data_IF_430657320124
#
_entry.id   IF_430657320124
#
_cell.length_a   1.000
_cell.length_b   1.000
_cell.length_c   1.000
_cell.angle_alpha   90.00
_cell.angle_beta   90.00
_cell.angle_gamma   90.00
#
_symmetry.space_group_name_H-M   'P 1'
#
loop_
_entity.id
_entity.type
_entity.pdbx_description
1 polymer ?
#
# COMPACT_ATOMS: atom_id res chain seq x y z
N UNK A 1 14.65 41.06 8.41
CA UNK A 1 13.57 40.25 8.10
C UNK A 1 12.51 39.97 8.99
N UNK A 2 11.27 39.86 8.03
CA UNK A 2 9.89 39.40 8.94
C UNK A 2 10.28 38.04 9.34
N UNK A 3 9.86 37.39 10.88
CA UNK A 3 10.10 36.82 11.40
C UNK A 3 8.31 36.36 10.89
N UNK A 4 8.50 34.72 10.01
CA UNK A 4 7.48 34.13 9.41
C UNK A 4 7.12 33.19 10.33
N UNK A 5 5.74 33.36 11.24
CA UNK A 5 5.15 32.65 11.80
C UNK A 5 5.58 31.08 11.58
N UNK A 6 5.86 30.32 12.36
CA UNK A 6 6.29 29.01 12.10
C UNK A 6 5.18 28.11 11.70
N UNK A 7 4.24 28.53 12.22
CA UNK A 7 2.80 27.56 12.27
C UNK A 7 1.65 28.73 11.54
N UNK A 8 2.13 29.61 10.84
CA UNK A 8 0.97 29.92 10.03
C UNK A 8 0.72 28.77 8.92
N UNK A 9 -1.01 29.23 9.05
CA UNK A 9 -1.41 27.64 8.34
C UNK A 9 -1.32 27.50 6.39
N UNK A 10 -1.21 28.65 6.17
CA UNK A 10 -0.70 29.27 4.98
C UNK A 10 0.72 28.83 4.10
N UNK A 11 1.52 29.08 5.02
CA UNK A 11 2.85 28.83 4.76
C UNK A 11 2.92 27.25 5.31
N UNK A 12 2.30 26.37 6.04
CA UNK A 12 2.47 25.18 6.09
C UNK A 12 2.00 24.32 5.25
N UNK A 13 0.45 24.54 4.70
CA UNK A 13 0.14 23.93 3.60
C UNK A 13 1.02 24.41 2.44
N UNK A 14 1.07 25.54 2.23
CA UNK A 14 2.27 25.86 0.98
C UNK A 14 3.47 24.93 1.10
N UNK A 15 4.23 24.78 2.28
CA UNK A 15 5.53 23.79 2.07
C UNK A 15 4.85 22.34 1.98
N UNK A 16 3.46 22.20 3.29
CA UNK A 16 3.46 20.50 2.41
C UNK A 16 3.10 20.20 1.52
N UNK A 17 2.37 20.97 0.34
CA UNK A 17 2.09 20.76 -1.04
C UNK A 17 3.26 20.88 -2.06
N UNK A 18 4.25 21.60 -1.67
CA UNK A 18 5.81 22.10 -2.71
C UNK A 18 6.80 20.09 -1.80
N UNK A 19 6.26 19.94 -0.82
CA UNK A 19 7.16 18.64 -0.28
C UNK A 19 6.54 17.42 -0.19
N UNK A 20 5.27 17.08 -0.62
CA UNK A 20 4.30 16.44 -0.70
C UNK A 20 3.42 16.43 -2.48
N UNK A 21 4.15 17.19 -3.18
CA UNK A 21 3.92 16.86 -4.40
C UNK A 21 4.24 15.52 -4.58
N UNK A 22 2.23 15.01 -5.05
CA UNK A 22 2.04 13.45 -5.14
C UNK A 22 2.42 13.38 -6.76
N UNK A 23 3.94 12.92 -6.36
CA UNK A 23 4.70 12.12 -7.88
C UNK A 23 5.15 13.28 -8.17
N UNK A 24 5.84 13.34 -9.33
CA UNK A 24 6.84 14.02 -10.06
C UNK A 24 5.72 14.86 -10.87
N UNK A 25 5.73 16.19 -10.78
CA UNK A 25 5.20 16.97 -11.98
C UNK A 25 5.05 16.43 -12.93
N UNK A 26 3.30 16.52 -13.28
CA UNK A 26 2.63 16.15 -14.68
C UNK A 26 2.05 14.51 -14.10
N UNK A 27 2.35 13.95 -13.14
CA UNK A 27 1.36 12.68 -12.80
C UNK A 27 -0.14 13.37 -12.69
N UNK A 28 -0.67 12.88 -13.66
CA UNK A 28 -1.94 12.63 -13.56
C UNK A 28 -2.51 11.53 -12.80
N UNK A 29 -3.69 11.40 -12.13
CA UNK A 29 -4.41 10.33 -11.48
C UNK A 29 -5.35 9.50 -12.39
N UNK A 30 -5.17 8.32 -11.53
CA UNK A 30 -5.78 6.89 -13.00
C UNK A 30 -7.35 7.41 -12.96
N UNK A 31 -7.52 8.19 -12.74
CA UNK A 31 -9.29 8.65 -12.34
C UNK A 31 -9.06 10.33 -11.94
N UNK A 32 -9.95 11.57 -12.79
CA UNK A 32 -9.76 12.74 -12.28
C UNK A 32 -10.97 12.48 -10.09
N UNK A 33 -9.93 13.28 -10.15
CA UNK A 33 -10.78 13.66 -8.99
C UNK A 33 -12.05 14.62 -8.46
N UNK A 34 -13.07 14.12 -7.89
CA UNK A 34 -14.28 14.91 -8.28
C UNK A 34 -14.44 16.11 -6.97
N UNK A 35 -13.11 16.28 -6.30
CA UNK A 35 -12.83 17.59 -5.59
C UNK A 35 -11.59 18.29 -5.46
N UNK A 36 -10.92 19.08 -5.43
CA UNK A 36 -9.87 19.78 -5.44
C UNK A 36 -8.86 19.30 -4.22
N UNK A 37 -7.75 18.47 -4.47
CA UNK A 37 -7.12 18.22 -3.62
C UNK A 37 -6.40 19.72 -2.57
N UNK A 38 -5.87 20.25 -3.28
CA UNK A 38 -6.15 21.36 -2.53
C UNK A 38 -6.79 22.13 -1.83
N UNK A 39 -7.85 22.06 -2.17
CA UNK A 39 -8.52 22.93 -1.33
C UNK A 39 -9.15 21.75 -0.22
N UNK A 40 -9.42 20.89 -0.22
CA UNK A 40 -9.59 19.92 0.53
C UNK A 40 -8.23 19.38 1.56
N UNK A 41 -7.25 19.46 1.06
CA UNK A 41 -5.98 19.68 1.59
C UNK A 41 -6.11 20.76 2.77
N UNK A 42 -5.73 21.67 2.40
CA UNK A 42 -6.19 23.67 3.06
C UNK A 42 -7.15 23.38 3.67
N UNK A 43 -8.21 23.14 3.72
CA UNK A 43 -9.85 23.07 4.04
C UNK A 43 -9.41 21.96 6.00
N UNK A 44 -9.01 21.07 5.42
CA UNK A 44 -8.60 19.68 6.72
C UNK A 44 -7.45 20.87 7.42
N UNK A 45 -6.59 21.05 6.72
CA UNK A 45 -5.37 22.31 7.65
C UNK A 45 -5.55 23.18 8.62
N UNK A 46 -6.52 23.87 8.15
CA UNK A 46 -6.95 25.52 8.95
C UNK A 46 -8.41 24.64 9.39
N UNK A 47 -8.91 23.57 9.73
CA UNK A 47 -9.73 23.03 10.42
C UNK A 47 -9.20 22.43 11.59
N UNK A 48 -8.17 22.07 11.72
CA UNK A 48 -7.86 21.26 12.96
C UNK A 48 -6.17 21.63 13.19
N UNK A 49 -5.87 22.00 14.45
CA UNK A 49 -4.27 22.33 14.71
C UNK A 49 -3.60 21.00 14.64
N UNK A 50 -3.92 20.08 15.28
CA UNK A 50 -3.95 18.86 15.22
C UNK A 50 -2.94 18.22 14.18
N UNK A 51 -4.18 18.13 12.87
CA UNK A 51 -3.21 18.13 11.46
C UNK A 51 -2.57 19.45 10.78
N UNK A 52 -2.46 20.62 11.36
CA UNK A 52 -1.49 21.17 11.08
C UNK A 52 0.06 20.80 11.64
N UNK A 53 -0.07 20.21 12.74
CA UNK A 53 0.96 20.27 13.21
C UNK A 53 1.73 19.09 12.93
N UNK A 54 0.95 18.02 12.09
CA UNK A 54 1.00 16.43 11.38
C UNK A 54 1.20 16.94 10.02
N UNK A 55 1.09 18.05 9.74
CA UNK A 55 1.33 18.01 8.57
C UNK A 55 2.80 18.93 8.51
N UNK A 56 3.23 19.74 9.30
CA UNK A 56 4.65 20.27 9.99
C UNK A 56 5.47 18.98 10.16
N UNK A 57 5.40 18.06 10.97
CA UNK A 57 6.41 17.26 11.42
C UNK A 57 6.30 15.96 9.94
N UNK A 58 5.53 16.25 8.80
CA UNK A 58 5.64 15.00 8.06
C UNK A 58 6.54 16.30 7.14
N UNK A 59 6.37 17.68 6.71
CA UNK A 59 7.31 18.36 6.17
C UNK A 59 8.54 18.46 6.36
N UNK A 60 8.80 18.33 7.34
CA UNK A 60 10.63 18.69 8.66
C UNK A 60 11.04 16.90 8.09
N UNK A 61 10.28 16.03 8.57
CA UNK A 61 10.94 14.31 7.61
C UNK A 61 11.28 14.50 6.96
N UNK A 62 10.29 15.43 5.30
CA UNK A 62 10.78 14.86 3.57
C UNK A 62 11.85 15.62 4.05
N UNK A 63 11.98 17.43 4.66
CA UNK A 63 12.80 18.07 3.91
C UNK A 63 14.16 17.64 4.62
N UNK A 64 14.03 16.98 6.21
CA UNK A 64 15.53 16.72 6.65
C UNK A 64 16.17 15.39 5.92
N UNK A 65 15.35 14.68 5.09
CA UNK A 65 15.94 13.56 4.17
C UNK A 65 16.30 14.29 3.23
N UNK A 66 15.76 14.96 2.64
CA UNK A 66 15.84 15.84 1.19
C UNK A 66 17.14 16.81 1.51
N UNK A 67 17.53 17.29 2.45
CA UNK A 67 18.75 18.47 2.93
C UNK A 67 19.79 17.58 3.17
N UNK A 68 20.11 15.67 3.35
CA UNK A 68 21.30 15.10 3.75
C UNK A 68 21.19 14.91 5.27
N UNK A 69 20.50 15.76 6.18
CA UNK A 69 20.21 15.62 7.45
C UNK A 69 20.20 14.48 7.83
N UNK A 70 19.89 13.05 7.62
CA UNK A 70 19.83 11.59 7.64
C UNK A 70 18.53 11.28 8.05
N UNK A 71 18.07 10.36 8.22
CA UNK A 71 17.26 9.17 8.85
C UNK A 71 16.69 9.65 10.05
N UNK A 72 17.49 10.17 11.05
CA UNK A 72 17.46 10.14 12.28
C UNK A 72 16.70 11.06 13.16
N UNK A 73 16.88 12.45 12.49
CA UNK A 73 16.22 13.34 12.69
C UNK A 73 14.59 13.11 12.25
N UNK A 74 14.17 12.44 11.37
CA UNK A 74 13.45 12.27 10.93
C UNK A 74 12.54 10.96 11.89
N UNK A 75 13.16 10.12 12.08
CA UNK A 75 12.70 9.42 13.40
C UNK A 75 12.48 9.76 14.54
N UNK A 76 13.37 10.63 15.06
CA UNK A 76 12.90 11.50 16.58
C UNK A 76 11.48 12.74 16.71
N UNK A 77 11.60 13.18 15.12
CA UNK A 77 10.38 13.46 14.90
C UNK A 77 9.02 12.69 15.01
N UNK A 78 9.39 12.02 14.89
CA UNK A 78 7.79 10.76 14.23
C UNK A 78 7.44 10.50 15.77
N UNK A 79 8.66 9.75 16.66
CA UNK A 79 8.58 9.07 17.83
C UNK A 79 8.05 9.95 18.81
N UNK A 80 8.76 11.33 18.50
CA UNK A 80 7.99 12.70 19.60
C UNK A 80 6.35 13.30 19.52
N UNK A 81 6.46 12.44 18.38
CA UNK A 81 5.01 13.01 17.56
C UNK A 81 3.85 12.10 17.39
N UNK A 82 4.04 10.75 17.85
CA UNK A 82 3.47 9.60 17.54
C UNK A 82 3.09 9.63 19.27
N UNK A 83 3.94 9.77 19.95
CA UNK A 83 4.02 9.69 21.39
C UNK A 83 2.51 10.34 21.56
N UNK A 84 2.80 11.82 21.75
CA UNK A 84 1.60 12.97 21.54
C UNK A 84 0.44 12.59 21.29
N UNK A 85 0.31 12.07 20.08
CA UNK A 85 -1.30 11.16 20.29
C UNK A 85 -1.15 10.19 20.77
N UNK A 86 -0.54 9.15 21.01
CA UNK A 86 -0.78 7.97 21.29
C UNK A 86 -1.30 7.79 23.21
N UNK A 87 -0.36 8.69 23.51
CA UNK A 87 -0.69 8.74 24.90
C UNK A 87 -2.18 9.31 24.69
N UNK A 88 -2.98 9.89 24.66
CA UNK A 88 -4.41 10.29 24.73
C UNK A 88 -4.96 8.75 24.71
N UNK A 89 -5.72 8.26 25.68
CA UNK A 89 -6.60 7.49 26.03
C UNK A 89 -8.02 7.40 25.24
N UNK A 90 -8.20 6.79 24.56
CA UNK A 90 -9.45 6.79 23.48
C UNK A 90 -10.75 6.58 25.01
N UNK A 91 -11.43 7.67 24.85
CA UNK A 91 -12.46 7.78 25.96
C UNK A 91 -13.39 6.61 25.28
N UNK A 92 -14.92 6.09 26.10
CA UNK A 92 -15.73 5.81 25.70
C UNK A 92 -16.74 6.05 24.69
N UNK A 93 -16.38 7.84 25.36
CA UNK A 93 -16.99 9.05 24.53
C UNK A 93 -16.80 9.39 23.13
N UNK A 94 -15.50 9.05 22.96
CA UNK A 94 -14.31 9.77 21.79
C UNK A 94 -15.47 10.11 20.40
N UNK A 95 -15.68 11.29 20.39
CA UNK A 95 -16.48 11.52 18.88
C UNK A 95 -15.77 11.23 17.82
N UNK A 96 -16.55 10.78 16.82
CA UNK A 96 -16.17 10.54 14.96
C UNK A 96 -15.28 11.55 14.85
N UNK A 97 -14.86 12.46 14.91
CA UNK A 97 -14.60 13.67 14.26
C UNK A 97 -13.19 13.84 15.10
N UNK A 98 -13.12 13.37 16.80
CA UNK A 98 -11.93 13.19 17.03
C UNK A 98 -11.07 12.28 16.88
N UNK A 99 -11.59 11.19 16.64
CA UNK A 99 -10.84 9.63 15.72
C UNK A 99 -10.32 9.94 15.02
N UNK A 100 -11.22 10.54 13.93
CA UNK A 100 -11.08 10.65 12.73
C UNK A 100 -9.70 11.57 12.42
N UNK A 101 -9.66 12.53 13.05
CA UNK A 101 -8.57 13.64 13.23
C UNK A 101 -7.23 12.77 13.74
N UNK A 102 -7.02 12.01 14.83
CA UNK A 102 -6.22 11.06 15.25
C UNK A 102 -5.90 9.76 14.27
N UNK A 103 -6.59 9.39 13.57
CA UNK A 103 -6.53 8.76 12.16
C UNK A 103 -5.53 9.21 11.12
N UNK A 104 -6.33 10.45 10.59
CA UNK A 104 -5.67 10.94 10.04
C UNK A 104 -3.91 11.32 10.09
N UNK A 105 -3.99 12.14 11.10
CA UNK A 105 -2.40 12.35 11.37
C UNK A 105 -1.63 11.58 11.69
N UNK A 106 -2.16 9.77 12.37
CA UNK A 106 -1.13 8.75 12.19
C UNK A 106 -0.76 8.34 11.03
N UNK A 107 -1.68 8.70 10.12
CA UNK A 107 -1.49 8.04 9.05
C UNK A 107 -0.69 8.77 7.92
N UNK A 108 -0.81 9.98 7.92
CA UNK A 108 0.30 10.53 7.24
C UNK A 108 2.01 10.80 7.79
N UNK A 109 1.75 10.06 9.16
CA UNK A 109 3.16 9.70 9.07
C UNK A 109 3.62 8.48 8.63
N UNK A 110 2.44 7.15 9.08
CA UNK A 110 2.86 6.00 8.19
C UNK A 110 3.37 6.28 6.95
N UNK A 111 2.42 7.06 6.39
CA UNK A 111 2.64 7.39 4.76
C UNK A 111 4.39 7.80 4.26
N UNK A 112 4.89 9.09 5.32
CA UNK A 112 6.20 9.33 5.42
C UNK A 112 7.01 8.63 5.68
N UNK A 113 6.97 7.66 6.89
CA UNK A 113 7.87 6.96 6.74
C UNK A 113 7.88 5.08 6.02
N UNK A 114 6.76 4.56 5.80
CA UNK A 114 6.92 4.18 4.41
C UNK A 114 7.63 4.20 3.30
N UNK A 115 7.35 5.08 2.59
CA UNK A 115 7.86 6.16 1.56
C UNK A 115 9.69 6.36 1.88
N UNK A 116 9.81 7.27 2.80
CA UNK A 116 10.78 7.78 3.18
C UNK A 116 11.93 7.59 4.09
N UNK A 117 11.62 6.97 4.87
CA UNK A 117 12.09 6.26 5.81
C UNK A 117 13.12 4.93 5.88
N UNK A 118 11.99 4.09 6.23
CA UNK A 118 12.00 3.12 6.23
C UNK A 118 10.32 2.13 6.39
N UNK A 119 10.72 0.81 5.44
CA UNK A 119 9.34 0.04 5.79
C UNK A 119 8.84 -0.69 7.16
N UNK A 120 9.94 -1.04 8.04
CA UNK A 120 9.82 -1.01 9.10
C UNK A 120 8.61 0.32 10.17
N UNK A 121 9.97 1.10 10.20
CA UNK A 121 9.17 2.06 11.13
C UNK A 121 7.87 2.47 10.64
N UNK A 122 7.27 2.43 9.29
CA UNK A 122 6.02 3.03 8.89
C UNK A 122 5.32 1.43 9.23
N UNK A 123 5.51 0.56 9.65
CA UNK A 123 4.50 -0.68 10.18
C UNK A 123 4.38 -0.74 11.46
N UNK A 124 5.28 -0.21 12.03
CA UNK A 124 5.32 -0.54 13.72
C UNK A 124 4.29 0.59 13.86
N UNK A 125 4.35 1.97 13.39
CA UNK A 125 3.35 3.14 12.84
C UNK A 125 1.72 2.91 12.80
N UNK A 126 1.70 1.89 12.05
CA UNK A 126 0.82 1.30 10.96
C UNK A 126 -0.02 0.17 12.46
N UNK A 127 0.57 -0.23 13.23
CA UNK A 127 0.35 -1.28 14.18
C UNK A 127 -0.31 -0.24 15.36
N UNK A 128 0.40 0.52 15.76
CA UNK A 128 -0.18 1.89 16.76
C UNK A 128 -1.40 3.11 15.76
N UNK A 129 -2.06 2.59 14.85
CA UNK A 129 -2.98 3.09 14.46
C UNK A 129 -4.90 2.25 14.89
N UNK A 130 -4.10 0.69 14.67
CA UNK A 130 -5.29 -0.11 14.83
C UNK A 130 -5.90 -0.09 16.27
N UNK A 131 -5.68 0.54 17.34
CA UNK A 131 -6.75 1.29 18.64
C UNK A 131 -8.13 2.09 17.78
N UNK A 132 -7.21 2.69 17.05
CA UNK A 132 -7.58 4.06 16.53
C UNK A 132 -8.89 3.86 15.22
N UNK A 133 -8.91 2.33 14.67
CA UNK A 133 -8.72 2.02 13.59
C UNK A 133 -10.31 1.48 14.03
N UNK A 134 -9.95 0.58 15.20
CA UNK A 134 -11.15 -0.12 15.65
C UNK A 134 -12.17 0.59 16.43
N UNK A 135 -11.72 1.30 16.86
CA UNK A 135 -12.90 2.55 17.77
C UNK A 135 -13.63 3.15 17.21
N UNK A 136 -13.25 3.71 15.74
CA UNK A 136 -13.91 4.07 14.44
C UNK A 136 -14.54 3.32 13.90
N UNK A 137 -13.88 2.41 13.87
CA UNK A 137 -15.40 1.02 13.14
C UNK A 137 -16.51 0.67 13.80
N UNK A 138 -15.96 0.66 15.28
CA UNK A 138 -17.43 0.49 16.31
C UNK A 138 -18.27 1.42 15.76
N UNK A 139 -17.87 2.77 15.90
CA UNK A 139 -19.24 3.89 15.39
C UNK A 139 -19.85 3.36 14.00
N UNK A 140 -19.73 2.07 13.32
CA UNK A 140 -20.62 1.76 12.10
C UNK A 140 -20.62 0.34 11.90
N UNK A 141 -21.62 -0.34 12.78
CA UNK A 141 -22.61 -1.50 12.97
C UNK A 141 -22.07 -2.23 11.63
N UNK A 142 -22.41 -1.63 10.04
CA UNK A 142 -22.64 -2.34 9.19
C UNK A 142 -21.04 -2.72 8.71
N UNK A 143 -20.51 -2.31 9.38
CA UNK A 143 -18.86 -3.39 9.09
C UNK A 143 -18.45 -4.42 9.23
N UNK A 144 -19.59 -4.67 10.58
CA UNK A 144 -18.88 -5.91 11.47
C UNK A 144 -19.61 -7.07 10.43
N UNK A 145 -18.79 -8.11 10.50
CA UNK A 145 -19.94 -9.43 10.35
C UNK A 145 -20.21 -10.30 11.87
N UNK A 146 -19.72 -10.12 12.46
CA UNK A 146 -19.27 -10.90 13.68
C UNK A 146 -18.59 -9.97 15.13
N UNK A 147 -18.48 -10.40 16.12
CA UNK A 147 -18.06 -9.63 17.01
C UNK A 147 -16.20 -9.56 16.41
N UNK A 148 -15.54 -9.97 15.90
CA UNK A 148 -14.18 -10.05 15.50
C UNK A 148 -13.51 -10.42 14.44
N UNK A 149 -14.88 -9.95 13.61
CA UNK A 149 -14.95 -9.94 12.18
C UNK A 149 -15.02 -8.39 11.29
N UNK A 150 -14.17 -7.84 10.53
CA UNK A 150 -15.20 -6.56 9.66
C UNK A 150 -15.37 -7.11 8.01
N UNK A 151 -16.39 -6.66 7.56
CA UNK A 151 -16.40 -6.89 6.27
C UNK A 151 -15.54 -6.34 5.33
N UNK A 152 -14.38 -6.82 4.77
CA UNK A 152 -13.27 -6.81 3.59
C UNK A 152 -14.31 -5.84 2.58
N UNK A 153 -15.40 -5.99 2.04
CA UNK A 153 -16.24 -5.59 1.03
C UNK A 153 -16.53 -3.69 2.26
N UNK A 154 -17.69 -4.27 2.76
CA UNK A 154 -18.33 -3.13 3.41
C UNK A 154 -16.69 -1.90 4.12
N UNK A 155 -15.48 -2.06 4.85
CA UNK A 155 -14.67 -1.29 4.75
C UNK A 155 -14.00 -0.84 3.83
N UNK A 156 -13.08 -1.63 2.63
CA UNK A 156 -13.33 -0.67 1.69
C UNK A 156 -14.26 0.37 1.05
N UNK A 157 -15.26 -0.33 1.18
CA UNK A 157 -16.32 0.51 0.08
C UNK A 157 -16.67 1.84 0.94
N UNK A 158 -16.15 2.02 2.39
CA UNK A 158 -16.77 2.84 3.45
C UNK A 158 -16.39 3.86 2.78
N UNK A 159 -17.45 5.27 3.25
CA UNK A 159 -17.16 6.35 2.66
C UNK A 159 -16.17 7.59 3.38
N UNK A 160 -15.61 6.66 4.33
CA UNK A 160 -14.60 7.20 4.93
C UNK A 160 -13.03 7.00 4.62
N UNK A 161 -12.42 7.99 4.17
CA UNK A 161 -11.00 7.94 3.27
C UNK A 161 -10.39 6.80 4.99
N UNK A 162 -10.04 7.35 5.85
CA UNK A 162 -9.50 6.27 6.72
C UNK A 162 -9.64 5.66 6.89
N UNK A 163 -11.11 4.55 6.69
CA UNK A 163 -11.89 3.15 6.74
C UNK A 163 -10.87 2.79 5.86
N UNK A 164 -10.95 2.81 4.62
CA UNK A 164 -10.70 2.47 3.47
C UNK A 164 -9.06 2.38 3.38
N UNK A 165 -8.56 3.44 3.85
CA UNK A 165 -7.15 3.42 3.59
C UNK A 165 -6.46 2.65 4.79
N UNK A 166 -6.77 2.45 5.96
CA UNK A 166 -6.48 1.45 6.70
C UNK A 166 -6.10 -0.03 6.35
N UNK A 167 -7.22 -0.21 5.81
CA UNK A 167 -7.80 -1.60 4.88
C UNK A 167 -6.38 -2.15 4.03
N UNK A 168 -6.67 -1.08 3.00
CA UNK A 168 -5.44 -1.08 1.63
C UNK A 168 -4.01 -1.06 2.53
N UNK A 169 -3.57 -0.45 3.01
CA UNK A 169 -2.30 -0.49 3.75
C UNK A 169 -1.97 -1.45 4.54
N UNK A 170 -2.50 -1.75 5.32
CA UNK A 170 -2.46 -3.45 5.70
C UNK A 170 -2.93 -4.56 4.99
N UNK A 171 -3.59 -4.38 4.01
CA UNK A 171 -3.47 -5.59 3.03
C UNK A 171 -2.55 -5.44 2.34
N UNK A 172 -1.81 -4.38 1.78
CA UNK A 172 -0.47 -4.72 1.26
C UNK A 172 0.50 -4.81 2.16
N UNK A 173 1.01 -4.04 3.26
CA UNK A 173 1.77 -4.54 4.11
C UNK A 173 1.58 -5.62 4.56
N UNK A 174 0.89 -6.74 4.86
CA UNK A 174 0.62 -8.06 4.66
C UNK A 174 1.36 -9.17 3.89
N UNK A 175 1.16 -8.48 2.59
CA UNK A 175 1.56 -8.88 1.35
C UNK A 175 2.86 -8.80 0.88
N UNK A 176 3.64 -7.80 1.28
CA UNK A 176 5.09 -7.69 0.60
C UNK A 176 5.62 -8.23 2.14
N UNK A 177 5.45 -7.52 3.56
CA UNK A 177 6.28 -8.15 4.46
C UNK A 177 6.02 -9.84 4.63
N UNK A 178 4.88 -10.36 4.24
CA UNK A 178 4.16 -12.01 4.33
C UNK A 178 4.04 -12.08 5.58
N UNK A 179 3.50 -10.93 6.80
CA UNK A 179 3.00 -10.90 7.94
C UNK A 179 1.61 -11.71 8.05
N UNK A 180 0.95 -11.25 9.24
CA UNK A 180 -0.71 -11.03 9.00
C UNK A 180 -1.28 -9.90 8.89
N UNK A 181 -2.19 -10.42 8.39
CA UNK A 181 -2.80 -9.00 8.56
C UNK A 181 -3.16 -8.44 10.16
N UNK A 182 -3.04 -7.15 10.63
CA UNK A 182 -3.33 -6.37 11.89
C UNK A 182 -4.78 -6.95 12.22
N UNK A 183 -5.90 -6.88 10.87
CA UNK A 183 -7.00 -6.92 11.56
C UNK A 183 -7.84 -8.01 10.65
N UNK A 184 -8.59 -9.06 11.56
CA UNK A 184 -9.18 -9.89 11.04
C UNK A 184 -10.36 -9.60 9.77
N UNK A 185 -10.20 -9.93 8.30
CA UNK A 185 -10.97 -9.83 7.59
C UNK A 185 -12.08 -10.47 7.41
N UNK A 186 -13.39 -10.36 7.43
CA UNK A 186 -14.29 -11.11 6.61
C UNK A 186 -14.19 -10.90 4.90
N UNK A 187 -13.62 -12.48 4.04
CA UNK A 187 -12.79 -11.94 2.73
C UNK A 187 -14.42 -12.93 1.86
N UNK A 188 -15.43 -13.20 2.73
CA UNK A 188 -16.63 -13.74 1.67
C UNK A 188 -16.97 -12.62 0.58
N UNK A 189 -16.58 -13.18 -0.40
CA UNK A 189 -16.66 -12.02 -1.66
C UNK A 189 -18.20 -12.23 -2.43
N UNK A 190 -19.85 -11.04 -2.14
CA UNK A 190 -20.85 -11.20 -2.58
C UNK A 190 -20.47 -10.81 -4.30
N UNK A 191 -21.01 -11.34 -4.80
CA UNK A 191 -21.16 -11.08 -6.31
C UNK A 191 -21.61 -9.54 -6.61
N UNK A 192 -21.92 -8.38 -5.28
CA UNK A 192 -22.54 -7.74 -5.68
C UNK A 192 -21.22 -6.48 -5.43
N UNK A 193 -19.99 -6.77 -5.81
CA UNK A 193 -19.30 -6.02 -5.90
C UNK A 193 -19.62 -4.46 -6.41
N UNK A 194 -20.34 -3.88 -5.81
CA UNK A 194 -20.54 -2.59 -6.62
C UNK A 194 -19.42 -1.46 -6.14
N UNK A 195 -18.99 -0.68 -7.49
CA UNK A 195 -17.53 -0.14 -6.70
C UNK A 195 -18.13 0.99 -6.48
N UNK A 196 -17.95 1.06 -4.31
CA UNK A 196 -18.09 2.39 -3.95
C UNK A 196 -17.82 3.85 -4.93
N UNK A 197 -18.67 4.37 -4.79
CA UNK A 197 -19.37 5.60 -6.03
C UNK A 197 -18.24 6.96 -5.35
N UNK A 198 -17.12 6.01 -4.61
CA UNK A 198 -15.98 7.25 -4.12
C UNK A 198 -14.98 6.89 -3.89
N UNK A 199 -14.20 5.47 -4.63
CA UNK A 199 -13.13 4.70 -4.38
C UNK A 199 -11.84 5.13 -4.56
N UNK A 200 -10.96 6.29 -3.40
CA UNK A 200 -9.97 7.01 -3.24
C UNK A 200 -8.67 6.15 -3.42
N UNK A 201 -8.65 4.79 -3.28
CA UNK A 201 -7.41 4.14 -3.62
C UNK A 201 -6.88 3.85 -5.46
N UNK A 202 -8.18 3.08 -5.85
CA UNK A 202 -7.89 2.89 -7.04
C UNK A 202 -7.16 4.34 -8.02
N UNK A 203 -7.25 5.56 -7.68
CA UNK A 203 -7.23 6.89 -7.84
C UNK A 203 -5.87 6.91 -7.71
N UNK A 204 -5.10 6.61 -6.29
CA UNK A 204 -3.80 7.08 -6.19
C UNK A 204 -2.74 5.94 -6.52
N UNK A 205 -3.19 4.50 -6.61
CA UNK A 205 -2.11 3.79 -7.00
C UNK A 205 -2.06 2.86 -7.84
N UNK A 206 -3.31 2.95 -9.21
CA UNK A 206 -3.31 1.99 -9.50
C UNK A 206 -3.94 0.35 -10.01
N UNK A 207 -4.44 0.61 -8.31
CA UNK A 207 -4.48 -0.59 -7.64
C UNK A 207 -6.26 -0.43 -7.68
N UNK A 208 -6.76 -1.46 -8.53
CA UNK A 208 -8.83 -1.36 -8.28
C UNK A 208 -8.47 -2.49 -7.16
N UNK A 209 -10.20 -1.82 -6.06
CA UNK A 209 -10.85 -2.46 -5.13
C UNK A 209 -10.85 -3.89 -5.56
N UNK A 210 -11.54 -4.46 -6.45
CA UNK A 210 -11.46 -6.02 -6.71
C UNK A 210 -10.23 -6.93 -6.48
N UNK A 211 -9.08 -5.77 -6.61
CA UNK A 211 -7.47 -6.32 -6.64
C UNK A 211 -7.49 -6.49 -5.28
N UNK A 212 -7.72 -5.03 -4.09
CA UNK A 212 -7.10 -5.31 -2.90
C UNK A 212 -8.01 -6.13 -2.08
N UNK A 213 -9.16 -6.44 -2.56
CA UNK A 213 -10.10 -7.48 -1.58
C UNK A 213 -9.55 -8.52 -2.09
N UNK A 214 -8.78 -9.02 -3.22
CA UNK A 214 -8.72 -10.42 -3.55
C UNK A 214 -7.10 -10.89 -2.73
N UNK A 215 -6.46 -9.51 -3.31
CA UNK A 215 -4.98 -9.82 -2.27
C UNK A 215 -5.29 -10.10 -0.69
N UNK A 216 -6.41 -9.42 -0.06
CA UNK A 216 -6.73 -9.41 1.21
C UNK A 216 -7.43 -10.85 1.60
N UNK A 217 -7.89 -11.78 1.02
CA UNK A 217 -8.19 -12.90 0.85
C UNK A 217 -7.34 -13.80 0.59
N UNK A 218 -6.11 -13.44 -0.42
CA UNK A 218 -5.02 -14.97 -0.35
C UNK A 218 -4.33 -14.48 1.38
N UNK A 219 -4.46 -12.96 2.01
CA UNK A 219 -3.62 -12.80 3.19
C UNK A 219 -4.64 -13.43 4.51
N UNK A 220 -5.46 -13.44 4.35
CA UNK A 220 -6.64 -14.45 5.21
C UNK A 220 -6.98 -15.48 5.42
N UNK A 221 -6.34 -16.19 4.21
CA UNK A 221 -6.05 -17.55 3.56
C UNK A 221 -4.66 -18.37 4.54
N UNK A 222 -3.42 -17.26 4.22
CA UNK A 222 -2.38 -17.57 4.74
C UNK A 222 -2.20 -17.20 5.93
N UNK A 223 -3.14 -16.13 6.85
CA UNK A 223 -3.33 -15.94 8.36
C UNK A 223 -3.90 -17.49 9.14
N UNK A 224 -4.71 -18.11 8.63
CA UNK A 224 -5.78 -19.19 8.99
C UNK A 224 -4.20 -20.30 8.95
N UNK A 225 -3.49 -20.43 7.76
CA UNK A 225 -2.74 -21.70 8.04
C UNK A 225 -1.52 -21.08 9.07
N UNK A 226 -1.27 -19.72 9.05
CA UNK A 226 -0.25 -19.59 10.40
C UNK A 226 -0.57 -19.94 11.96
N UNK A 227 -2.13 -20.01 12.06
CA UNK A 227 -2.53 -20.18 13.34
C UNK A 227 -3.12 -21.89 13.17
N UNK A 228 -3.11 -22.10 11.54
CA UNK A 228 -3.47 -23.89 11.57
C UNK A 228 -2.33 -24.20 10.59
N UNK A 229 -1.53 -25.02 10.45
CA UNK A 229 -0.95 -25.68 9.13
C UNK A 229 -1.19 -26.70 8.34
N UNK A 230 -2.29 -27.07 9.03
CA UNK A 230 -3.77 -28.04 8.38
C UNK A 230 -4.51 -27.26 8.16
N UNK A 231 -4.59 -26.21 8.17
CA UNK A 231 -6.00 -25.74 7.59
C UNK A 231 -6.18 -26.23 5.77
N UNK A 232 -7.13 -26.02 5.72
CA UNK A 232 -7.19 -26.80 4.28
C UNK A 232 -6.57 -25.77 2.98
N UNK A 233 -6.32 -26.54 1.76
CA UNK A 233 -6.24 -25.74 0.39
C UNK A 233 -7.56 -25.45 0.11
N UNK A 234 -7.58 -24.24 -0.21
CA UNK A 234 -8.74 -23.60 -0.97
C UNK A 234 -9.40 -24.51 -2.25
N UNK A 235 -10.63 -24.42 -2.27
CA UNK A 235 -11.41 -26.00 -3.31
C UNK A 235 -10.76 -25.43 -4.28
N UNK A 236 -11.34 -26.65 -5.39
CA UNK A 236 -11.19 -25.71 -6.74
C UNK A 236 -12.50 -24.58 -7.42
N UNK A 237 -13.53 -24.85 -6.29
CA UNK A 237 -15.00 -23.95 -6.51
C UNK A 237 -13.92 -22.83 -5.80
N UNK A 238 -13.71 -22.68 -5.09
CA UNK A 238 -12.74 -21.08 -4.43
C UNK A 238 -11.80 -20.35 -5.52
N UNK A 239 -11.44 -21.56 -5.91
CA UNK A 239 -9.95 -20.84 -6.88
C UNK A 239 -10.76 -20.39 -8.11
N UNK A 240 -11.43 -21.42 -8.78
CA UNK A 240 -12.42 -20.54 -9.56
C UNK A 240 -13.03 -19.40 -9.72
N UNK A 241 -14.03 -19.20 -8.36
CA UNK A 241 -14.16 -18.41 -8.08
C UNK A 241 -13.50 -16.74 -8.10
N UNK A 242 -12.38 -16.90 -7.15
CA UNK A 242 -11.28 -15.89 -7.27
C UNK A 242 -10.87 -15.56 -8.60
N UNK A 243 -10.75 -16.33 -9.49
CA UNK A 243 -10.16 -16.39 -11.26
C UNK A 243 -11.40 -15.78 -11.71
N UNK A 244 -12.55 -15.95 -11.64
CA UNK A 244 -13.71 -15.14 -12.08
C UNK A 244 -14.02 -13.74 -11.76
N UNK A 245 -13.94 -13.51 -10.68
CA UNK A 245 -13.66 -12.33 -10.25
C UNK A 245 -12.86 -11.27 -10.50
N UNK A 246 -11.19 -11.63 -10.65
CA UNK A 246 -10.51 -10.78 -11.71
C UNK A 246 -10.24 -11.25 -12.90
N UNK A 247 -10.85 -12.46 -13.86
CA UNK A 247 -11.39 -12.15 -15.14
C UNK A 247 -12.58 -10.99 -15.29
N UNK A 248 -13.77 -11.04 -14.10
CA UNK A 248 -15.02 -9.97 -14.86
C UNK A 248 -14.02 -8.72 -14.24
N UNK A 249 -13.29 -8.06 -13.99
CA UNK A 249 -12.81 -7.14 -14.04
C UNK A 249 -11.40 -6.72 -14.65
N UNK A 250 -11.88 -5.25 -15.18
CA UNK A 250 -10.93 -5.11 -16.72
C UNK A 250 -10.39 -3.92 -15.95
N UNK A 251 -9.57 -3.52 -16.95
CA UNK A 251 -8.69 -2.17 -16.62
C UNK A 251 -9.64 -1.29 -17.12
N UNK A 252 -9.70 -0.58 -16.13
CA UNK A 252 -10.77 1.07 -16.64
C UNK A 252 -9.90 2.10 -16.67
N UNK A 253 -9.95 2.99 -17.44
CA UNK A 253 -9.23 4.55 -17.44
C UNK A 253 -10.05 5.82 -17.98
N UNK A 254 -10.21 6.61 -16.99
CA UNK A 254 -11.08 7.59 -17.38
C UNK A 254 -10.41 8.55 -18.67
N UNK A 255 -10.57 8.74 -19.59
CA UNK A 255 -9.94 9.48 -20.49
C UNK A 255 -9.76 11.15 -19.91
N UNK A 256 -8.82 12.06 -20.16
CA UNK A 256 -8.81 13.27 -20.15
C UNK A 256 -8.99 13.60 -21.26
N UNK A 257 -9.37 15.05 -21.59
CA UNK A 257 -9.30 15.81 -23.12
C UNK A 257 -7.63 15.97 -23.21
N UNK A 258 -6.94 16.28 -22.86
CA UNK A 258 -5.07 16.31 -22.97
C UNK A 258 -4.45 15.04 -22.60
N UNK A 259 -4.81 13.42 -22.30
CA UNK A 259 -3.91 12.88 -22.13
C UNK A 259 -3.13 12.52 -23.65
N UNK A 260 -2.26 12.24 -22.96
CA UNK A 260 -1.35 11.72 -24.34
C UNK A 260 -1.32 10.29 -24.10
N UNK A 261 -1.78 9.38 -25.38
CA UNK A 261 -1.87 8.37 -25.51
C UNK A 261 -1.26 7.26 -24.78
N UNK A 262 0.40 7.41 -24.74
CA UNK A 262 1.33 6.89 -23.86
C UNK A 262 1.12 6.90 -22.49
N UNK A 263 0.14 7.89 -22.05
CA UNK A 263 -0.05 8.32 -20.56
C UNK A 263 -0.82 6.96 -20.37
N UNK A 264 -2.21 7.20 -20.86
CA UNK A 264 -2.66 6.20 -20.94
C UNK A 264 -2.33 4.81 -21.20
N UNK A 265 -1.72 4.03 -21.80
CA UNK A 265 -1.67 2.72 -21.58
C UNK A 265 -0.45 2.87 -20.84
N UNK A 266 0.08 3.80 -20.64
CA UNK A 266 0.92 3.50 -19.17
C UNK A 266 0.36 3.06 -18.05
N UNK A 267 -0.90 3.48 -17.75
CA UNK A 267 -1.76 3.54 -16.96
C UNK A 267 -2.63 2.19 -16.64
N UNK A 268 -2.96 1.41 -18.06
CA UNK A 268 -3.67 0.44 -18.64
C UNK A 268 -2.31 -0.42 -17.86
N UNK A 269 -0.98 -0.18 -18.37
CA UNK A 269 -0.08 -1.50 -17.84
C UNK A 269 0.24 -1.37 -16.43
N UNK A 270 0.10 -0.19 -15.58
CA UNK A 270 -0.03 -0.63 -14.13
C UNK A 270 -1.17 -1.66 -13.45
N UNK A 271 -2.43 -1.30 -13.80
CA UNK A 271 -3.38 -1.72 -13.78
C UNK A 271 -3.50 -3.57 -13.78
N UNK A 272 -2.79 -3.70 -15.07
CA UNK A 272 -2.46 -5.28 -16.01
C UNK A 272 -1.57 -5.83 -14.89
N UNK A 273 -0.28 -4.83 -14.65
CA UNK A 273 0.74 -5.62 -13.77
C UNK A 273 0.17 -5.92 -12.38
N UNK A 274 -0.52 -5.17 -11.97
CA UNK A 274 -1.71 -5.55 -10.41
C UNK A 274 -1.96 -6.71 -10.66
N UNK A 275 -2.91 -6.98 -11.97
CA UNK A 275 -3.61 -8.20 -12.20
C UNK A 275 -3.14 -9.28 -12.08
N UNK A 276 -1.82 -9.28 -13.04
CA UNK A 276 -0.61 -10.44 -12.60
C UNK A 276 0.04 -10.86 -11.32
N UNK A 277 -0.06 -9.77 -10.63
CA UNK A 277 1.32 -10.17 -9.38
C UNK A 277 -0.04 -10.31 -8.37
N UNK A 278 -1.09 -10.04 -8.35
CA UNK A 278 -2.18 -10.89 -7.77
C UNK A 278 -2.42 -12.50 -8.22
N UNK A 279 -2.19 -12.94 -9.02
CA UNK A 279 -2.39 -14.30 -9.45
C UNK A 279 -1.18 -14.58 -9.13
N UNK A 280 -0.01 -14.29 -9.30
CA UNK A 280 1.44 -14.81 -8.74
C UNK A 280 1.03 -15.18 -7.32
N UNK A 281 0.39 -14.15 -6.50
CA UNK A 281 0.47 -14.56 -4.95
C UNK A 281 -0.77 -15.29 -4.54
N UNK A 282 -1.44 -15.62 -5.53
CA UNK A 282 -2.81 -16.56 -5.35
C UNK A 282 -2.23 -18.30 -5.63
N UNK A 283 -1.64 -17.89 -6.86
CA UNK A 283 -1.06 -19.73 -6.84
C UNK A 283 0.16 -19.77 -5.88
N UNK A 284 0.91 -18.95 -5.10
CA UNK A 284 2.16 -19.11 -4.37
C UNK A 284 1.40 -19.66 -3.11
N UNK A 285 0.79 -18.27 -2.78
CA UNK A 285 0.24 -18.13 -1.93
C UNK A 285 -0.69 -18.67 -1.19
N UNK A 286 -1.79 -19.56 -1.82
CA UNK A 286 -3.08 -20.08 -2.00
C UNK A 286 -3.16 -21.27 -2.42
N UNK A 287 -2.51 -21.72 -3.85
CA UNK A 287 -2.81 -23.14 -3.82
C UNK A 287 -1.95 -23.98 -4.35
N UNK A 288 -0.37 -22.93 -3.34
CA UNK A 288 0.86 -24.45 -3.08
C UNK A 288 2.13 -24.28 -4.21
N UNK A 289 1.46 -23.55 -4.86
CA UNK A 289 2.46 -23.19 -6.36
C UNK A 289 3.62 -23.04 -5.81
N UNK A 290 4.91 -23.42 -6.35
CA UNK A 290 6.05 -22.77 -6.68
C UNK A 290 6.62 -21.70 -7.87
N UNK A 291 7.30 -21.31 -7.98
CA UNK A 291 7.72 -20.25 -8.99
C UNK A 291 8.04 -20.74 -10.38
N UNK A 292 7.84 -22.11 -10.32
CA UNK A 292 8.26 -22.77 -11.29
C UNK A 292 6.92 -23.39 -12.00
N UNK A 293 5.71 -23.13 -11.58
CA UNK A 293 4.22 -23.11 -11.89
C UNK A 293 4.20 -22.36 -13.30
N UNK A 294 3.69 -22.94 -14.53
CA UNK A 294 3.30 -22.25 -15.99
C UNK A 294 2.83 -20.88 -16.00
N UNK A 295 1.63 -20.90 -14.53
CA UNK A 295 0.63 -19.63 -14.30
C UNK A 295 1.30 -18.54 -14.25
N UNK A 296 2.47 -19.00 -12.80
CA UNK A 296 3.41 -18.19 -11.86
C UNK A 296 4.47 -17.28 -13.10
N UNK A 297 5.34 -18.31 -13.68
CA UNK A 297 5.72 -18.06 -14.75
C UNK A 297 5.42 -16.89 -15.84
N UNK A 298 4.39 -17.53 -16.24
CA UNK A 298 3.64 -16.62 -16.74
C UNK A 298 3.43 -15.23 -16.66
N UNK A 299 2.53 -14.97 -15.06
CA UNK A 299 2.68 -13.72 -14.77
C UNK A 299 3.78 -13.40 -14.57
N UNK A 300 4.64 -13.40 -14.12
CA UNK A 300 5.83 -12.64 -14.00
C UNK A 300 6.44 -12.09 -15.38
N UNK A 301 6.40 -13.03 -16.44
CA UNK A 301 6.64 -12.62 -17.73
C UNK A 301 6.02 -11.44 -18.22
N UNK A 302 4.66 -11.10 -18.34
CA UNK A 302 3.71 -9.93 -17.75
C UNK A 302 3.85 -8.98 -17.38
N UNK A 303 4.56 -9.40 -16.40
CA UNK A 303 4.64 -8.23 -15.35
C UNK A 303 6.12 -7.13 -16.02
N UNK A 304 6.98 -8.35 -15.73
CA UNK A 304 8.68 -7.90 -16.36
C UNK A 304 8.11 -6.95 -18.17
N UNK A 305 7.37 -7.80 -18.78
CA UNK A 305 7.32 -7.17 -20.09
C UNK A 305 6.70 -5.59 -20.36
N UNK A 306 5.50 -5.70 -19.19
CA UNK A 306 4.91 -4.42 -19.27
C UNK A 306 5.11 -3.58 -18.20
N UNK A 307 6.08 -4.14 -17.50
CA UNK A 307 6.82 -2.73 -16.95
C UNK A 307 8.06 -2.53 -17.55
N UNK A 308 8.56 -2.90 -18.18
CA UNK A 308 9.65 -2.76 -19.57
C UNK A 308 9.24 -1.83 -20.57
N UNK A 309 7.66 -1.46 -20.24
CA UNK A 309 7.11 -0.49 -21.80
C UNK A 309 7.03 0.93 -20.63
N UNK A 310 7.05 1.04 -19.85
CA UNK A 310 6.87 2.03 -19.25
C UNK A 310 8.57 2.58 -18.90
N UNK A 311 8.72 3.89 -19.49
CA UNK A 311 10.12 4.22 -19.36
C UNK A 311 10.85 5.06 -18.14
N UNK A 312 11.76 4.96 -17.60
CA UNK A 312 12.69 5.35 -16.95
C UNK A 312 12.58 6.71 -16.61
N UNK A 313 12.41 6.65 -14.97
CA UNK A 313 12.03 8.56 -15.10
C UNK A 313 10.41 8.44 -15.17
N UNK A 314 10.16 7.78 -15.79
CA UNK A 314 8.61 8.01 -15.80
C UNK A 314 7.66 8.02 -14.41
N UNK A 315 6.78 8.77 -14.32
CA UNK A 315 6.27 8.83 -12.71
C UNK A 315 5.36 7.78 -12.31
N UNK A 316 4.89 6.88 -13.57
CA UNK A 316 4.47 5.82 -13.04
C UNK A 316 5.13 4.60 -12.58
N UNK A 317 6.11 5.04 -12.88
CA UNK A 317 7.23 3.75 -12.17
C UNK A 317 6.90 3.36 -10.69
N UNK A 318 6.61 4.76 -9.79
CA UNK A 318 5.92 4.86 -8.42
C UNK A 318 5.10 3.42 -7.88
N UNK A 319 3.58 3.28 -8.74
CA UNK A 319 2.93 2.81 -8.37
C UNK A 319 3.24 1.18 -8.89
N UNK A 320 4.26 1.21 -9.85
CA UNK A 320 4.61 -0.76 -9.80
C UNK A 320 5.33 -1.45 -8.85
N UNK A 321 5.93 -0.33 -7.40
CA UNK A 321 6.50 -1.20 -6.61
C UNK A 321 6.43 -2.14 -6.11
N UNK A 322 5.33 -2.38 -5.65
CA UNK A 322 4.76 -3.59 -4.89
C UNK A 322 4.39 -4.82 -6.27
N UNK A 323 3.38 -4.86 -7.13
CA UNK A 323 3.85 -5.67 -8.20
C UNK A 323 5.25 -6.02 -8.44
N UNK A 324 5.57 -5.53 -8.61
CA UNK A 324 7.28 -5.58 -9.48
C UNK A 324 7.87 -6.25 -8.06
N UNK A 325 7.73 -6.38 -6.74
CA UNK A 325 8.25 -6.77 -5.45
C UNK A 325 7.39 -8.37 -5.63
N UNK A 326 6.45 -8.42 -5.67
CA UNK A 326 5.73 -10.08 -5.76
C UNK A 326 6.41 -10.94 -6.93
N UNK A 327 6.37 -9.97 -8.37
CA UNK A 327 7.10 -10.57 -9.57
C UNK A 327 8.23 -11.37 -9.28
N UNK A 328 9.48 -9.91 -8.43
CA UNK A 328 10.22 -10.21 -8.56
C UNK A 328 10.59 -11.62 -7.52
N UNK A 329 9.71 -11.58 -6.19
CA UNK A 329 9.93 -12.75 -5.37
C UNK A 329 9.49 -14.12 -6.10
N UNK A 330 8.91 -14.40 -7.64
CA UNK A 330 9.01 -15.35 -8.17
C UNK A 330 9.85 -15.44 -9.63
N UNK A 331 10.77 -14.62 -9.32
CA UNK A 331 11.79 -14.59 -10.78
C UNK A 331 12.56 -15.26 -10.70
N UNK A 332 12.59 -16.59 -12.01
CA UNK A 332 13.37 -17.49 -12.07
C UNK A 332 14.54 -16.98 -12.94
N UNK A 333 14.18 -16.36 -13.82
CA UNK A 333 15.02 -15.73 -15.38
C UNK A 333 15.65 -14.37 -14.90
N UNK A 334 17.19 -14.48 -15.04
CA UNK A 334 18.07 -13.30 -14.38
C UNK A 334 17.22 -12.10 -15.15
N UNK A 335 17.15 -12.56 -16.41
CA UNK A 335 16.51 -11.09 -17.29
C UNK A 335 15.26 -10.62 -16.62
N UNK A 336 13.99 -11.27 -16.26
CA UNK A 336 13.37 -10.61 -15.10
C UNK A 336 13.98 -10.25 -14.10
N UNK A 337 14.58 -10.94 -13.13
CA UNK A 337 15.20 -10.28 -12.11
C UNK A 337 15.70 -9.06 -12.26
N UNK A 338 16.79 -8.97 -13.48
CA UNK A 338 17.40 -7.37 -13.61
C UNK A 338 15.83 -6.35 -13.97
N UNK A 339 15.25 -6.62 -14.88
CA UNK A 339 14.21 -5.59 -15.19
C UNK A 339 13.42 -5.19 -14.02
N UNK A 340 12.67 -6.11 -12.68
CA UNK A 340 12.39 -6.21 -11.38
C UNK A 340 12.99 -5.28 -10.86
N UNK A 341 14.02 -5.75 -10.89
CA UNK A 341 15.16 -4.86 -9.55
C UNK A 341 15.12 -3.12 -10.02
N UNK A 342 15.60 -2.81 -11.01
CA UNK A 342 15.49 -2.01 -11.57
C UNK A 342 14.39 -0.90 -11.03
N UNK A 343 12.69 -1.14 -11.56
CA UNK A 343 11.57 -1.10 -11.08
C UNK A 343 11.53 -0.74 -9.81
N UNK A 344 11.85 -1.62 -9.04
CA UNK A 344 11.64 -1.04 -7.21
C UNK A 344 12.86 -0.94 -7.12
N UNK A 345 13.89 -0.64 -7.58
CA UNK A 345 15.28 0.89 -7.53
C UNK A 345 14.93 2.15 -7.60
N UNK A 346 13.60 2.00 -8.40
CA UNK A 346 13.22 3.43 -8.53
C UNK A 346 13.00 4.15 -7.50
N UNK A 347 12.09 3.77 -6.21
CA UNK A 347 11.68 4.27 -4.76
C UNK A 347 13.21 4.83 -3.77
N UNK A 348 14.34 4.24 -4.53
CA UNK A 348 15.52 5.20 -3.86
C UNK A 348 14.80 6.71 -3.92
N UNK A 349 14.85 7.52 -5.18
CA UNK A 349 14.90 8.48 -5.92
C UNK A 349 13.40 9.46 -5.74
N UNK A 350 12.47 8.57 -6.11
CA UNK A 350 10.90 8.68 -5.97
C UNK A 350 10.44 9.42 -5.00
N UNK A 351 9.46 10.32 -4.78
CA UNK A 351 8.68 10.50 -3.58
C UNK A 351 7.58 10.16 -2.91
N UNK A 352 6.78 8.96 -4.09
CA UNK A 352 5.75 8.93 -3.95
C UNK A 352 5.15 7.70 -4.18
N UNK A 353 6.34 6.52 -4.32
CA UNK A 353 6.04 5.22 -4.16
C UNK A 353 5.18 4.53 -3.08
N UNK A 354 4.56 3.40 -2.94
CA UNK A 354 3.26 2.77 -1.87
C UNK A 354 4.39 2.71 -0.60
N UNK A 355 5.35 2.40 -0.93
CA UNK A 355 6.35 1.37 0.32
C UNK A 355 8.01 1.51 -0.28
N UNK A 356 8.66 2.24 0.18
CA UNK A 356 9.91 2.25 0.00
C UNK A 356 10.85 0.89 -0.61
N UNK A 357 10.59 0.30 -1.83
CA UNK A 357 11.02 -0.45 -2.65
C UNK A 357 13.08 -0.94 -2.45
N UNK A 358 13.22 0.10 -2.11
CA UNK A 358 14.92 -0.06 -1.53
C UNK A 358 15.06 -1.38 -0.59
N UNK A 359 14.42 -0.99 0.27
CA UNK A 359 14.50 -2.44 1.39
C UNK A 359 13.99 -3.48 1.02
N UNK A 360 13.06 -4.00 0.18
CA UNK A 360 12.92 -4.94 -0.60
C UNK A 360 14.24 -5.78 -1.18
N UNK A 361 14.80 -4.78 -2.04
CA UNK A 361 15.91 -5.21 -2.92
C UNK A 361 17.17 -5.82 -2.39
N UNK A 362 17.42 -5.97 -0.70
CA UNK A 362 18.22 -6.61 -0.02
C UNK A 362 17.09 -8.01 0.22
N UNK A 363 16.38 -7.89 0.43
CA UNK A 363 15.15 -9.46 0.68
C UNK A 363 15.30 -10.13 -0.48
N UNK A 364 15.29 -9.56 -1.88
CA UNK A 364 15.42 -10.41 -3.24
C UNK A 364 16.80 -10.78 -3.37
N UNK A 365 17.49 -10.09 -2.62
CA UNK A 365 19.12 -10.14 -3.05
C UNK A 365 19.40 -11.34 -2.27
N UNK A 366 18.81 -11.68 -0.73
CA UNK A 366 18.98 -12.80 -0.02
C UNK A 366 18.06 -13.81 -0.73
N UNK A 367 17.21 -13.68 -0.97
CA UNK A 367 16.35 -15.08 -1.80
C UNK A 367 16.80 -15.08 -2.95
N UNK A 368 17.53 -14.65 -4.17
CA UNK A 368 18.15 -15.07 -5.26
C UNK A 368 19.34 -15.47 -5.26
N UNK A 369 20.15 -15.23 -4.15
CA UNK A 369 21.72 -16.11 -3.69
C UNK A 369 21.41 -16.98 -3.13
N UNK A 370 20.08 -17.27 -2.07
CA UNK A 370 19.93 -18.18 -1.42
C UNK A 370 18.74 -19.21 -1.78
N UNK A 371 17.45 -19.61 -1.62
CA UNK A 371 16.39 -20.28 -1.82
C UNK A 371 16.54 -20.98 -3.65
N UNK A 372 16.42 -19.33 -4.34
CA UNK A 372 16.44 -19.12 -5.40
C UNK A 372 17.65 -19.24 -6.32
N UNK A 373 18.62 -19.90 -5.84
CA UNK A 373 19.63 -19.10 -6.67
C UNK A 373 20.23 -20.42 -7.43
N UNK A 374 20.61 -19.69 -9.14
CA UNK A 374 20.51 -20.44 -10.42
C UNK A 374 19.22 -20.56 -10.75
N UNK A 375 18.03 -19.88 -10.47
CA UNK A 375 16.84 -19.59 -11.11
C UNK A 375 16.06 -21.02 -10.61
N UNK A 376 16.35 -21.72 -9.08
CA UNK A 376 15.45 -22.45 -8.82
C UNK A 376 13.78 -22.63 -8.40
N UNK A 377 13.70 -23.32 -8.28
CA UNK A 377 11.49 -22.61 -7.86
C UNK A 377 11.72 -22.74 -6.60
N UNK A 378 10.80 -21.26 -6.23
CA UNK A 378 10.48 -21.27 -5.19
C UNK A 378 9.19 -20.52 -4.85
N UNK A 379 9.03 -21.31 -3.20
CA UNK A 379 7.42 -20.76 -2.73
C UNK A 379 7.73 -19.64 -2.59
N UNK A 380 6.04 -19.01 -1.83
CA UNK A 380 5.99 -17.84 -1.00
C UNK A 380 6.24 -17.79 0.40
N UNK A 381 6.84 -19.15 0.93
CA UNK A 381 7.32 -19.15 2.24
C UNK A 381 8.42 -18.49 1.79
N UNK A 382 9.62 -19.67 0.85
CA UNK A 382 11.31 -18.78 0.67
C UNK A 382 10.89 -17.25 0.88
N UNK A 383 10.19 -16.67 0.39
CA UNK A 383 10.26 -15.21 -0.02
C UNK A 383 10.01 -14.31 1.46
N UNK A 384 9.14 -14.95 2.10
CA UNK A 384 8.58 -14.52 3.82
C UNK A 384 9.92 -14.97 4.78
N UNK A 385 10.47 -15.77 4.27
CA UNK A 385 11.87 -16.51 5.23
C UNK A 385 12.83 -15.58 4.62
N UNK A 386 13.28 -15.13 3.66
CA UNK A 386 14.45 -13.87 3.61
C UNK A 386 14.16 -12.95 3.68
N UNK A 387 12.22 -12.68 3.87
CA UNK A 387 12.23 -11.12 4.30
C UNK A 387 12.41 -10.94 5.68
N UNK A 388 11.87 -12.19 6.45
CA UNK A 388 12.22 -12.33 8.24
C UNK A 388 13.39 -12.07 8.53
N UNK A 389 14.47 -12.90 7.33
CA UNK A 389 15.87 -12.65 7.97
C UNK A 389 16.77 -11.15 7.62
N UNK A 390 16.30 -10.56 6.72
CA UNK A 390 16.56 -9.20 6.21
C UNK A 390 16.32 -8.08 6.67
N UNK A 391 14.76 -7.96 6.90
CA UNK A 391 13.71 -7.11 6.94
C UNK A 391 12.96 -7.10 8.34
N UNK A 392 13.07 -7.23 9.49
CA UNK A 392 12.79 -7.47 10.54
C UNK A 392 11.93 -7.14 11.29
N UNK A 393 10.45 -7.27 11.11
CA UNK A 393 9.70 -6.26 11.41
C UNK A 393 9.16 -6.89 13.33
N UNK A 394 8.24 -6.06 13.71
CA UNK A 394 7.67 -6.50 15.31
C UNK A 394 6.75 -7.10 14.71
N UNK A 395 6.78 -8.65 15.06
CA UNK A 395 5.37 -9.31 14.97
C UNK A 395 4.39 -9.06 16.23
#
# INVERSE_FOLDING_TARGET
>A
MPQVNVFDPEHIVQMFLHYSQLGPPGLKPFTPFSFSILDSVTSRARGSNLMLRSMHVGTRIKMAVLDGAGLTVGVRLIDDFQRQITNNVITPDATVTELTGYMNCLFSLVISALQVISTQVGYVLLQKLVPFFLALSAQSQELWVDDLSLSAQHVFAHSRFEISHFMFYDTVTSLVLGTVPLIHYNVTLNPIIRPPGKLHIDWAHGCSHIVVVLLARVNSWRAARFIDPTHPAPTSEEQQEFLAYLQEWNPRITYHDEDEPAAVMGRLAVQEIWRHSVLVYMHMGMCGADSADPQVEASVHQVAKLSATIEDGHPLEAHMTVPCIVAAAAARKEKHRAILRKKIGVSRNEKACLIRGADFLLVLDHLWHGAAAGGRPTTWQDYSDSRFAVLPVGI
#
